data_IF_640028519153
#
_entry.id   IF_640028519153
#
_cell.length_a   1.000
_cell.length_b   1.000
_cell.length_c   1.000
_cell.angle_alpha   90.00
_cell.angle_beta   90.00
_cell.angle_gamma   90.00
#
_symmetry.space_group_name_H-M   'P 1'
#
loop_
_entity.id
_entity.type
_entity.pdbx_description
1 polymer ?
#
# COMPACT_ATOMS: atom_id res chain seq x y z
N UNK A 1 8.62 -26.14 -2.02
CA UNK A 1 9.77 -24.90 -1.63
C UNK A 1 10.90 -25.40 -1.96
N UNK A 2 11.94 -23.99 -2.54
CA UNK A 2 13.23 -24.22 -2.64
C UNK A 2 14.33 -24.13 -0.85
N UNK A 3 15.48 -25.07 -0.98
CA UNK A 3 15.39 -25.82 0.11
C UNK A 3 16.45 -24.05 0.76
N UNK A 4 16.04 -24.02 2.28
CA UNK A 4 17.06 -22.73 3.08
C UNK A 4 18.36 -22.28 2.28
N UNK A 5 19.12 -23.32 2.01
CA UNK A 5 20.29 -23.03 1.73
C UNK A 5 20.84 -22.57 0.51
N UNK A 6 19.70 -22.50 -0.76
CA UNK A 6 19.02 -21.75 -1.84
C UNK A 6 18.92 -20.70 -1.68
N UNK A 7 17.91 -20.66 -0.91
CA UNK A 7 16.80 -19.23 -0.81
C UNK A 7 16.13 -19.09 0.38
N UNK A 8 16.08 -17.80 1.02
CA UNK A 8 15.67 -18.15 2.25
C UNK A 8 15.25 -16.41 2.78
N UNK A 9 14.01 -16.30 2.86
CA UNK A 9 13.52 -14.91 3.32
C UNK A 9 13.27 -15.13 4.64
N UNK A 10 13.05 -14.16 5.70
CA UNK A 10 12.26 -13.95 6.39
C UNK A 10 11.76 -12.85 7.16
N UNK A 11 11.09 -12.35 7.78
CA UNK A 11 10.51 -11.43 8.30
C UNK A 11 11.65 -11.37 10.09
N UNK A 12 11.68 -10.08 10.40
CA UNK A 12 12.46 -10.05 11.55
C UNK A 12 11.90 -10.29 12.78
N UNK A 13 10.45 -9.88 12.31
CA UNK A 13 9.15 -9.36 13.45
C UNK A 13 8.14 -9.98 12.72
N UNK A 14 7.05 -10.86 13.85
CA UNK A 14 5.77 -10.99 13.62
C UNK A 14 4.77 -9.95 13.31
N UNK A 15 3.90 -10.40 12.47
CA UNK A 15 2.46 -9.36 12.38
C UNK A 15 1.77 -8.79 13.43
N UNK A 16 1.46 -7.52 14.13
CA UNK A 16 0.67 -7.04 14.93
C UNK A 16 -0.55 -7.79 14.77
N UNK A 17 -1.10 -7.69 13.12
CA UNK A 17 -2.62 -7.81 13.06
C UNK A 17 -2.02 -8.89 11.61
N UNK A 18 -2.87 -9.85 11.87
CA UNK A 18 -2.49 -11.48 10.98
C UNK A 18 -4.26 -11.46 10.33
N UNK A 19 -5.32 -10.67 11.20
CA UNK A 19 -6.65 -11.11 10.23
C UNK A 19 -7.56 -9.68 10.30
N UNK A 20 -8.59 -9.90 9.68
CA UNK A 20 -9.70 -8.94 9.03
C UNK A 20 -10.41 -8.45 10.42
N UNK A 21 -10.22 -8.89 10.99
CA UNK A 21 -10.86 -8.68 12.22
C UNK A 21 -10.48 -7.63 13.34
N UNK A 22 -8.42 -7.88 12.91
CA UNK A 22 -7.84 -6.70 13.74
C UNK A 22 -7.42 -5.81 12.90
N UNK A 23 -7.61 -6.15 11.43
CA UNK A 23 -7.84 -4.58 10.63
C UNK A 23 -8.66 -3.88 10.87
N UNK A 24 -10.09 -4.14 11.18
CA UNK A 24 -11.19 -3.40 11.46
C UNK A 24 -11.13 -3.07 12.65
N UNK A 25 -10.72 -3.54 13.71
CA UNK A 25 -10.17 -3.05 15.61
C UNK A 25 -9.39 -1.33 15.37
N UNK A 26 -8.11 -2.00 14.28
CA UNK A 26 -7.40 -0.81 14.12
C UNK A 26 -7.98 0.36 13.05
N UNK A 27 -8.84 -0.05 12.25
CA UNK A 27 -9.51 1.16 11.77
C UNK A 27 -10.21 1.94 12.68
N UNK A 28 -10.88 1.21 13.53
CA UNK A 28 -11.97 1.90 14.55
C UNK A 28 -10.91 2.51 15.70
N UNK A 29 -9.72 2.35 16.18
CA UNK A 29 -9.29 3.27 16.80
C UNK A 29 -8.42 4.01 16.11
N UNK A 30 -8.29 4.29 14.88
CA UNK A 30 -7.53 5.16 14.13
C UNK A 30 -9.15 6.35 14.03
N UNK A 31 -10.03 6.05 13.64
CA UNK A 31 -11.33 6.85 13.55
C UNK A 31 -11.80 7.13 14.77
N UNK A 32 -11.34 6.64 16.21
CA UNK A 32 -11.91 6.99 17.17
C UNK A 32 -10.62 8.21 17.85
N UNK A 33 -9.67 7.73 17.62
CA UNK A 33 -7.92 8.95 17.87
C UNK A 33 -8.39 9.96 16.81
N UNK A 34 -8.90 9.97 15.96
CA UNK A 34 -9.41 11.08 15.24
C UNK A 34 -9.99 12.03 15.20
N UNK A 35 -11.34 11.48 15.97
CA UNK A 35 -12.52 12.06 16.68
C UNK A 35 -12.16 12.86 17.97
N UNK A 36 -11.55 11.93 18.32
CA UNK A 36 -11.40 12.71 19.58
C UNK A 36 -10.50 13.84 19.62
N UNK A 37 -9.03 13.60 18.68
CA UNK A 37 -8.44 14.69 18.65
C UNK A 37 -8.93 16.23 17.92
N UNK A 38 -10.57 15.83 17.00
CA UNK A 38 -11.21 17.09 16.73
C UNK A 38 -12.29 17.36 17.79
N UNK A 39 -12.12 16.78 18.96
CA UNK A 39 -12.54 17.42 20.39
C UNK A 39 -14.23 16.62 19.92
N UNK A 40 -14.80 15.63 19.30
CA UNK A 40 -16.11 14.96 18.82
C UNK A 40 -16.01 14.35 19.32
N UNK A 41 -16.46 14.53 21.15
CA UNK A 41 -17.03 13.16 21.92
C UNK A 41 -17.66 12.17 21.10
N UNK A 42 -17.77 11.40 20.92
CA UNK A 42 -19.07 10.87 20.60
C UNK A 42 -19.90 9.90 21.95
N UNK A 43 -21.02 10.23 22.35
CA UNK A 43 -21.62 9.74 23.32
C UNK A 43 -21.83 7.84 23.13
N UNK A 44 -21.63 7.26 24.55
CA UNK A 44 -21.66 6.18 24.24
C UNK A 44 -23.11 5.65 23.61
N UNK A 45 -23.20 4.37 22.77
CA UNK A 45 -24.09 3.74 23.20
C UNK A 45 -23.53 2.11 23.47
N UNK A 46 -24.11 1.88 24.21
CA UNK A 46 -23.92 -0.11 24.80
C UNK A 46 -24.43 -0.49 24.19
N UNK A 47 -24.33 -1.01 23.28
CA UNK A 47 -25.03 -2.47 22.63
C UNK A 47 -24.34 -2.97 21.54
N UNK A 48 -23.71 -4.69 22.30
CA UNK A 48 -23.22 -5.65 21.18
C UNK A 48 -23.85 -5.91 20.01
N UNK A 49 -23.83 -4.90 18.86
CA UNK A 49 -24.63 -5.39 17.81
C UNK A 49 -22.78 -5.35 16.91
N UNK A 50 -22.89 -6.39 15.79
CA UNK A 50 -21.95 -6.55 14.66
C UNK A 50 -22.34 -5.43 14.16
N UNK A 51 -21.28 -4.17 14.63
CA UNK A 51 -20.86 -3.24 13.64
C UNK A 51 -20.37 -3.54 12.64
N UNK A 52 -20.92 -2.85 11.50
CA UNK A 52 -19.97 -2.95 9.71
C UNK A 52 -18.75 -3.06 9.62
N UNK A 53 -18.07 -4.01 9.50
CA UNK A 53 -16.76 -3.34 8.90
C UNK A 53 -16.31 -2.13 8.83
N UNK A 54 -15.81 -1.65 8.87
CA UNK A 54 -15.15 -0.14 8.47
C UNK A 54 -14.28 0.03 7.56
N UNK A 55 -13.58 -1.29 7.06
CA UNK A 55 -12.30 -1.11 6.12
C UNK A 55 -13.67 -1.33 4.60
N UNK A 56 -13.10 0.21 3.66
CA UNK A 56 -13.52 0.12 2.54
C UNK A 56 -13.10 -0.54 1.39
N UNK A 57 -12.02 -0.89 1.04
CA UNK A 57 -11.83 -1.48 0.03
C UNK A 57 -9.95 -2.33 0.64
N UNK A 58 -9.99 -2.85 -0.42
CA UNK A 58 -8.56 -3.82 -0.25
C UNK A 58 -7.46 -3.65 -1.74
N UNK A 59 -6.57 -3.54 -1.38
CA UNK A 59 -5.62 -3.14 -2.96
C UNK A 59 -4.74 -4.53 -2.91
N UNK A 60 -4.84 -4.68 -3.91
CA UNK A 60 -3.61 -6.17 -4.10
C UNK A 60 -2.58 -6.29 -5.17
N UNK A 61 -1.76 -5.46 -5.01
CA UNK A 61 -0.82 -4.83 -6.40
C UNK A 61 0.00 -5.78 -6.54
N UNK A 62 0.34 -6.63 -6.12
CA UNK A 62 1.56 -8.32 -6.53
C UNK A 62 0.99 -9.74 -6.23
N UNK A 63 1.27 -9.84 -7.22
CA UNK A 63 0.41 -11.65 -7.41
C UNK A 63 1.47 -12.53 -6.97
N UNK A 64 2.59 -11.73 -6.26
CA UNK A 64 2.91 -13.61 -5.15
C UNK A 64 2.51 -13.45 -3.74
N UNK A 65 2.94 -14.86 -2.73
CA UNK A 65 2.55 -15.61 -2.22
C UNK A 65 2.14 -14.62 -0.85
N UNK A 66 3.33 -13.75 -0.69
CA UNK A 66 3.04 -12.64 0.65
C UNK A 66 2.17 -11.48 0.21
N UNK A 67 2.05 -11.06 -0.72
CA UNK A 67 0.55 -10.43 -0.87
C UNK A 67 -0.44 -10.58 -1.10
N UNK A 68 -0.53 -12.09 -1.89
CA UNK A 68 -1.90 -12.68 -2.57
C UNK A 68 -2.06 -14.25 -1.35
N UNK A 69 -2.57 -13.71 -0.09
CA UNK A 69 -2.63 -14.95 1.36
C UNK A 69 -3.91 -15.70 1.26
N UNK A 70 -4.20 -16.70 0.66
CA UNK A 70 -6.17 -17.05 1.20
C UNK A 70 -6.18 -16.80 2.13
N UNK A 71 -5.51 -17.70 2.95
CA UNK A 71 -5.98 -17.97 4.36
C UNK A 71 -6.53 -16.66 5.04
N UNK A 72 -5.56 -15.76 4.69
CA UNK A 72 -6.03 -14.25 5.40
C UNK A 72 -6.70 -13.42 4.77
N UNK A 73 -6.79 -13.48 3.55
CA UNK A 73 -8.13 -12.84 2.81
C UNK A 73 -9.51 -13.23 3.34
N UNK A 74 -9.41 -14.58 3.79
CA UNK A 74 -10.61 -15.08 3.99
C UNK A 74 -11.21 -14.87 5.34
N UNK A 75 -10.66 -14.17 6.01
CA UNK A 75 -10.91 -13.57 7.41
C UNK A 75 -11.21 -12.09 7.12
N UNK A 76 -11.50 -11.55 5.94
CA UNK A 76 -11.76 -10.37 5.68
C UNK A 76 -13.49 -10.69 5.05
N UNK A 77 -14.52 -9.28 5.36
CA UNK A 77 -15.61 -9.60 4.66
C UNK A 77 -15.68 -9.38 3.23
N UNK A 78 -16.31 -10.49 2.90
CA UNK A 78 -16.68 -10.83 1.58
C UNK A 78 -17.19 -9.35 0.68
N UNK A 79 -18.36 -8.74 1.52
CA UNK A 79 -18.71 -7.73 0.81
C UNK A 79 -17.88 -6.67 0.37
N UNK A 80 -16.51 -6.06 1.29
CA UNK A 80 -14.99 -5.68 0.65
C UNK A 80 -14.57 -5.50 -0.48
N UNK A 81 -14.63 -4.26 -1.68
CA UNK A 81 -14.35 -4.66 -2.65
C UNK A 81 -12.80 -4.49 -2.58
N UNK A 82 -12.58 -5.56 -3.73
CA UNK A 82 -11.17 -6.12 -3.80
C UNK A 82 -10.40 -5.21 -5.15
N UNK A 83 -9.31 -4.27 -5.18
CA UNK A 83 -9.02 -3.46 -6.31
C UNK A 83 -7.63 -4.33 -6.46
N UNK A 84 -7.26 -5.11 -7.52
CA UNK A 84 -6.17 -6.16 -8.41
C UNK A 84 -5.23 -5.76 -9.35
N UNK A 85 -4.17 -6.02 -9.71
CA UNK A 85 -3.79 -6.23 -10.77
C UNK A 85 -4.32 -7.35 -11.75
N UNK A 86 -4.33 -7.22 -12.90
CA UNK A 86 -4.51 -8.19 -14.04
C UNK A 86 -4.02 -9.19 -13.92
N UNK A 87 -2.39 -9.09 -13.07
CA UNK A 87 -2.03 -11.01 -13.01
C UNK A 87 -2.78 -11.88 -11.14
N UNK A 88 -3.54 -11.01 -10.21
CA UNK A 88 -3.84 -11.02 -9.02
C UNK A 88 -5.56 -11.28 -9.44
N UNK A 89 -5.86 -10.28 -10.44
CA UNK A 89 -7.40 -10.48 -10.08
C UNK A 89 -8.05 -11.77 -10.43
N UNK A 90 -7.46 -12.67 -11.86
CA UNK A 90 -7.90 -14.23 -11.51
C UNK A 90 -7.71 -14.87 -10.76
N UNK A 91 -6.87 -15.01 -10.03
CA UNK A 91 -6.83 -16.07 -9.02
C UNK A 91 -7.59 -15.48 -7.74
N UNK A 92 -7.64 -14.51 -7.40
CA UNK A 92 -8.97 -13.75 -6.37
C UNK A 92 -10.48 -14.26 -6.91
N UNK A 93 -10.87 -14.12 -7.73
CA UNK A 93 -12.11 -14.39 -8.61
C UNK A 93 -12.24 -15.81 -8.76
N UNK A 94 -10.84 -16.67 -9.01
CA UNK A 94 -11.35 -18.18 -8.60
C UNK A 94 -11.53 -18.58 -7.87
N UNK A 95 -10.98 -17.78 -6.42
CA UNK A 95 -11.36 -18.20 -4.92
C UNK A 95 -12.99 -17.96 -4.19
N UNK A 96 -13.47 -16.82 -5.47
CA UNK A 96 -14.79 -16.90 -4.98
C UNK A 96 -15.53 -16.62 -3.78
N UNK A 97 -14.13 -15.75 -2.79
CA UNK A 97 -14.32 -15.40 -0.81
C UNK A 97 -14.86 -13.65 -1.26
N UNK A 98 -14.94 -13.02 -2.18
CA UNK A 98 -15.30 -11.52 -2.32
C UNK A 98 -16.36 -11.02 -3.59
N UNK A 99 -17.29 -10.86 -3.09
CA UNK A 99 -18.18 -10.23 -3.72
C UNK A 99 -18.07 -8.89 -5.13
N UNK A 100 -17.07 -8.58 -4.73
CA UNK A 100 -16.48 -7.38 -5.70
C UNK A 100 -14.58 -7.53 -6.05
N UNK A 101 -14.60 -7.70 -7.09
CA UNK A 101 -13.28 -8.12 -7.78
C UNK A 101 -13.08 -6.83 -8.74
N UNK A 102 -12.46 -5.72 -8.62
CA UNK A 102 -12.15 -4.56 -9.83
C UNK A 102 -10.56 -4.84 -10.06
N UNK A 103 -10.22 -5.05 -11.63
CA UNK A 103 -8.89 -5.29 -11.97
C UNK A 103 -8.76 -4.10 -12.30
N UNK A 104 -7.29 -3.62 -11.24
CA UNK A 104 -7.17 -2.58 -11.52
C UNK A 104 -5.59 -2.49 -12.82
N UNK A 105 -5.81 -1.36 -14.02
CA UNK A 105 -4.62 -1.51 -14.85
C UNK A 105 -3.27 -1.53 -13.77
N UNK A 106 -2.04 -2.03 -14.32
CA UNK A 106 -1.08 -1.24 -13.50
C UNK A 106 -0.97 -0.04 -13.92
N UNK A 107 -0.44 1.23 -13.06
CA UNK A 107 -0.21 2.43 -13.10
C UNK A 107 1.15 2.14 -13.94
N UNK A 108 1.47 2.05 -15.14
CA UNK A 108 2.38 2.59 -16.18
C UNK A 108 1.99 3.96 -16.45
N UNK A 109 1.87 4.44 -15.87
CA UNK A 109 1.68 6.06 -16.12
C UNK A 109 2.69 6.92 -15.12
N UNK A 110 3.84 7.94 -15.83
CA UNK A 110 5.11 8.54 -14.75
C UNK A 110 4.00 9.88 -14.47
N UNK A 111 3.90 10.46 -13.09
CA UNK A 111 3.85 11.84 -12.87
C UNK A 111 4.12 12.53 -13.75
N UNK A 112 4.78 12.32 -14.57
CA UNK A 112 5.54 13.58 -16.03
C UNK A 112 4.45 13.43 -16.65
N UNK A 113 4.04 11.97 -17.61
CA UNK A 113 3.22 11.92 -18.35
C UNK A 113 1.49 12.78 -18.00
N UNK A 114 1.40 12.48 -17.07
CA UNK A 114 -0.07 12.93 -16.71
C UNK A 114 -0.01 14.71 -16.72
N UNK A 115 1.12 15.35 -16.92
CA UNK A 115 1.22 16.95 -16.49
C UNK A 115 2.02 17.52 -17.44
N UNK A 116 2.45 17.35 -18.02
CA UNK A 116 3.63 17.92 -19.47
C UNK A 116 2.27 17.32 -20.82
N UNK A 117 1.83 18.41 -20.77
CA UNK A 117 1.18 17.83 -22.21
C UNK A 117 1.99 18.20 -23.49
N UNK A 118 1.55 16.34 -23.84
CA UNK A 118 1.92 15.74 -24.81
C UNK A 118 0.85 15.72 -25.89
N UNK A 119 0.49 16.06 -27.41
CA UNK A 119 -0.40 15.89 -27.83
C UNK A 119 -0.21 14.36 -28.57
N UNK A 120 -1.48 13.95 -28.63
CA UNK A 120 -1.18 12.04 -29.06
C UNK A 120 -0.54 12.01 -30.21
N UNK A 121 -0.49 10.46 -29.70
CA UNK A 121 -0.92 9.53 -30.77
C UNK A 121 -1.52 8.03 -30.16
N UNK A 122 -2.40 7.39 -30.93
CA UNK A 122 -3.67 7.16 -30.55
C UNK A 122 -3.52 5.84 -29.98
N UNK A 123 -4.04 5.19 -29.15
CA UNK A 123 -4.65 3.69 -28.91
C UNK A 123 -5.93 3.88 -28.13
N UNK A 124 -6.59 3.49 -28.55
CA UNK A 124 -8.08 4.00 -28.53
C UNK A 124 -8.47 2.33 -26.91
N UNK A 125 -7.66 2.65 -26.31
CA UNK A 125 -7.79 1.98 -24.80
C UNK A 125 -8.78 2.63 -23.82
N UNK A 126 -10.07 2.44 -23.83
CA UNK A 126 -10.87 3.14 -22.34
C UNK A 126 -9.46 3.75 -20.96
N UNK A 127 -10.01 4.78 -21.17
CA UNK A 127 -9.20 5.64 -19.77
C UNK A 127 -9.07 5.07 -18.67
N UNK A 128 -8.42 5.38 -17.49
CA UNK A 128 -8.19 4.84 -16.05
C UNK A 128 -10.23 5.05 -15.71
N UNK A 129 -10.36 3.91 -15.24
CA UNK A 129 -11.36 3.75 -14.51
C UNK A 129 -11.95 5.32 -14.04
N UNK A 130 -12.85 5.57 -14.23
CA UNK A 130 -14.00 6.72 -14.07
C UNK A 130 -14.06 6.56 -12.36
N UNK A 131 -13.45 5.78 -11.31
CA UNK A 131 -14.14 5.59 -10.36
C UNK A 131 -13.42 5.70 -8.72
N UNK A 132 -12.21 6.43 -8.82
CA UNK A 132 -11.35 6.92 -8.01
C UNK A 132 -11.25 8.10 -7.46
N UNK A 133 -12.34 8.92 -8.02
CA UNK A 133 -12.12 10.50 -7.93
C UNK A 133 -13.29 10.42 -7.21
N UNK A 134 -14.49 9.37 -6.88
CA UNK A 134 -15.45 9.50 -5.84
C UNK A 134 -14.50 8.77 -4.40
N UNK A 135 -13.08 8.15 -3.84
CA UNK A 135 -13.10 7.35 -2.95
C UNK A 135 -12.72 8.74 -2.20
N UNK A 136 -13.12 8.94 -0.87
CA UNK A 136 -12.85 9.77 0.61
C UNK A 136 -11.95 8.62 1.14
N UNK A 137 -10.16 8.74 0.75
CA UNK A 137 -9.44 7.87 1.61
C UNK A 137 -9.06 8.90 2.33
N UNK A 138 -9.57 7.79 3.77
CA UNK A 138 -9.54 8.64 5.49
C UNK A 138 -7.56 8.36 5.22
N UNK A 139 -7.17 7.08 5.27
CA UNK A 139 -6.09 6.45 5.93
C UNK A 139 -5.56 5.50 4.25
N UNK A 140 -4.01 6.21 4.29
CA UNK A 140 -3.33 5.62 3.05
C UNK A 140 -2.10 4.32 4.21
N UNK A 141 -2.00 3.46 3.76
CA UNK A 141 -0.97 2.42 4.17
C UNK A 141 -0.19 2.21 2.91
N UNK A 142 1.40 2.25 3.21
CA UNK A 142 2.57 2.68 2.40
C UNK A 142 3.85 2.29 3.30
N UNK A 143 4.37 1.64 2.71
CA UNK A 143 6.00 1.67 2.90
C UNK A 143 6.96 2.10 1.80
N UNK A 144 8.02 2.78 2.79
CA UNK A 144 8.96 3.28 1.90
C UNK A 144 10.54 2.85 2.43
N UNK A 145 10.33 1.48 2.08
CA UNK A 145 11.18 0.29 1.97
C UNK A 145 11.27 0.42 0.55
N UNK A 146 13.19 0.71 0.05
CA UNK A 146 13.67 0.19 -1.21
C UNK A 146 14.29 -1.61 -0.85
N UNK A 147 14.05 -2.06 -2.06
CA UNK A 147 14.71 -3.13 -2.35
C UNK A 147 15.87 -2.79 -3.26
N UNK A 148 17.00 -3.74 -3.13
CA UNK A 148 17.89 -3.65 -4.26
C UNK A 148 18.23 -5.41 -4.37
N UNK A 149 18.26 -5.67 -5.52
CA UNK A 149 19.17 -6.92 -6.12
C UNK A 149 20.32 -6.52 -7.39
N UNK A 150 21.30 -7.58 -7.29
CA UNK A 150 22.58 -7.28 -8.13
C UNK A 150 22.69 -5.57 -8.29
N UNK A 151 22.64 -5.12 -7.39
CA UNK A 151 23.01 -3.44 -6.99
C UNK A 151 22.00 -2.51 -7.66
N UNK A 152 20.99 -3.50 -8.52
CA UNK A 152 19.56 -2.24 -9.14
C UNK A 152 18.53 -2.18 -7.96
N UNK A 153 17.67 -1.42 -7.77
CA UNK A 153 16.58 -0.45 -7.02
C UNK A 153 15.52 -1.38 -7.68
N UNK A 154 15.23 -2.77 -7.03
CA UNK A 154 14.10 -3.36 -7.74
C UNK A 154 12.62 -3.08 -7.43
N UNK A 155 12.33 -2.38 -5.60
CA UNK A 155 11.41 -1.88 -4.98
C UNK A 155 11.53 -0.34 -4.87
N UNK A 156 10.98 0.63 -5.44
CA UNK A 156 10.62 1.51 -5.01
C UNK A 156 10.27 2.14 -4.25
N UNK A 157 10.01 1.87 -2.43
CA UNK A 157 8.98 2.28 -1.29
C UNK A 157 8.70 3.71 -1.77
N UNK A 158 9.40 4.61 -1.07
CA UNK A 158 8.96 6.40 -0.62
C UNK A 158 8.36 6.78 -1.85
N UNK A 159 9.28 6.31 -2.82
CA UNK A 159 8.57 7.46 -4.04
C UNK A 159 7.25 7.22 -4.20
N UNK A 160 7.01 5.96 -4.98
CA UNK A 160 5.94 5.33 -5.32
C UNK A 160 4.42 5.42 -4.40
N UNK A 161 5.14 5.25 -2.97
CA UNK A 161 4.15 5.65 -2.22
C UNK A 161 3.78 6.96 -2.07
N UNK A 162 4.83 8.04 -2.24
CA UNK A 162 4.48 9.28 -2.12
C UNK A 162 3.47 9.76 -3.77
N UNK A 163 3.61 8.86 -4.97
CA UNK A 163 2.80 9.46 -5.94
C UNK A 163 1.40 9.03 -5.84
N UNK A 164 1.31 7.69 -4.70
CA UNK A 164 -0.39 7.26 -4.47
C UNK A 164 -0.60 8.57 -3.72
N UNK A 165 -0.27 8.89 -2.48
CA UNK A 165 -0.16 9.79 -1.18
C UNK A 165 -0.71 11.52 -2.75
N UNK A 166 -0.31 11.76 -3.44
CA UNK A 166 -0.47 13.05 -4.31
C UNK A 166 -1.80 12.80 -4.77
N UNK A 167 -2.13 11.16 -5.22
CA UNK A 167 -3.08 11.04 -6.24
C UNK A 167 -4.62 10.87 -5.28
N UNK A 168 -4.28 9.88 -3.92
CA UNK A 168 -5.24 10.23 -3.34
C UNK A 168 -5.63 11.01 -2.41
N UNK A 169 -4.86 11.93 -1.71
CA UNK A 169 -4.99 12.58 -1.01
C UNK A 169 -5.07 12.55 0.03
N UNK A 170 -4.90 11.09 0.52
CA UNK A 170 -5.46 10.94 2.20
C UNK A 170 -5.61 11.71 3.57
N UNK A 171 -6.07 11.90 4.37
CA UNK A 171 -6.13 12.62 5.40
C UNK A 171 -4.68 11.71 6.37
N UNK A 172 -4.63 10.93 6.32
CA UNK A 172 -3.52 10.44 7.12
C UNK A 172 -2.75 9.26 6.44
N UNK A 173 -1.67 9.41 6.04
CA UNK A 173 -0.28 8.18 5.90
C UNK A 173 -0.07 7.91 6.98
N UNK A 174 -0.50 6.36 7.01
CA UNK A 174 0.04 5.73 8.17
C UNK A 174 1.03 5.09 6.98
N UNK A 175 2.18 4.80 7.71
CA UNK A 175 3.55 4.03 7.49
C UNK A 175 3.46 2.66 7.89
N UNK A 176 3.73 2.10 6.66
CA UNK A 176 3.39 0.44 7.00
C UNK A 176 4.29 0.04 5.87
N UNK A 177 4.80 -2.04 6.40
CA UNK A 177 4.85 -2.74 5.69
C UNK A 177 6.76 -2.34 5.52
N UNK A 178 7.30 -2.06 6.42
CA UNK A 178 8.66 -1.06 6.38
C UNK A 178 9.93 -2.08 7.00
N UNK A 179 9.35 -3.39 7.58
CA UNK A 179 10.35 -4.38 8.72
C UNK A 179 10.90 -4.82 7.21
N UNK A 180 12.32 -4.53 7.32
CA UNK A 180 13.35 -5.32 6.58
C UNK A 180 13.40 -6.82 6.51
N UNK A 181 13.74 -7.32 5.99
CA UNK A 181 13.32 -8.55 5.57
C UNK A 181 14.88 -9.23 5.69
N UNK A 182 15.21 -10.67 6.40
CA UNK A 182 16.32 -11.04 6.26
C UNK A 182 16.51 -11.91 5.59
N UNK A 183 17.54 -11.67 4.42
CA UNK A 183 17.79 -12.38 3.02
C UNK A 183 18.82 -13.28 3.50
N UNK A 184 18.75 -14.84 3.17
CA UNK A 184 20.10 -15.94 3.51
C UNK A 184 19.76 -16.72 2.41
N UNK A 185 20.73 -17.70 2.43
CA UNK A 185 20.67 -18.74 1.00
C UNK A 185 21.91 -18.02 -0.01
N UNK A 186 22.70 -18.89 -0.74
CA UNK A 186 23.15 -19.18 -2.06
C UNK A 186 22.91 -18.07 -2.85
N UNK A 187 21.93 -17.86 -3.35
CA UNK A 187 21.18 -17.28 -4.36
C UNK A 187 21.22 -15.95 -3.78
N UNK A 188 20.37 -15.51 -2.61
CA UNK A 188 20.55 -14.25 -2.18
C UNK A 188 21.73 -13.46 -1.61
N UNK A 189 22.56 -14.29 -1.39
CA UNK A 189 24.07 -13.55 -1.34
C UNK A 189 24.65 -13.33 -2.57
N UNK A 190 24.59 -13.99 -3.84
CA UNK A 190 25.21 -13.96 -5.27
C UNK A 190 23.98 -12.79 -5.46
N UNK A 191 22.95 -12.70 -5.09
CA UNK A 191 21.93 -11.38 -5.64
C UNK A 191 22.47 -9.89 -5.34
N UNK A 192 22.87 -10.20 -3.97
CA UNK A 192 23.38 -9.12 -3.01
C UNK A 192 22.15 -8.12 -2.39
N UNK A 193 20.57 -9.23 -2.50
CA UNK A 193 19.83 -8.47 -2.03
C UNK A 193 19.54 -7.51 -0.71
N UNK A 194 19.23 -6.22 -0.25
CA UNK A 194 19.28 -5.64 0.78
C UNK A 194 17.83 -4.59 0.14
N UNK A 195 17.61 -4.86 1.95
CA UNK A 195 16.56 -3.38 1.92
C UNK A 195 17.38 -2.48 2.67
N UNK A 196 16.73 -1.10 1.78
CA UNK A 196 17.07 0.36 2.30
C UNK A 196 16.03 1.01 3.09
N UNK A 197 15.60 1.43 4.52
CA UNK A 197 14.59 1.52 4.54
C UNK A 197 15.28 3.41 4.30
N UNK A 198 13.93 4.13 3.87
CA UNK A 198 13.83 5.81 3.49
C UNK A 198 13.37 6.62 4.46
N UNK A 199 13.28 7.33 4.81
CA UNK A 199 12.74 8.43 5.31
C UNK A 199 11.73 9.39 4.42
N UNK A 200 10.46 10.20 5.11
CA UNK A 200 10.07 10.93 3.86
C UNK A 200 10.69 12.12 3.34
N UNK A 201 11.38 12.83 4.25
CA UNK A 201 11.93 13.80 3.78
C UNK A 201 13.31 13.44 2.34
N UNK A 202 13.68 11.79 2.80
CA UNK A 202 14.42 11.55 1.56
C UNK A 202 13.62 11.42 0.00
N UNK A 203 12.13 10.99 0.00
CA UNK A 203 11.18 11.20 -0.60
C UNK A 203 10.92 12.89 -0.98
N UNK A 204 10.35 13.34 -0.08
CA UNK A 204 10.39 15.09 -1.21
C UNK A 204 11.53 15.65 -1.08
N UNK A 205 12.16 15.19 -0.85
CA UNK A 205 14.30 15.55 -1.65
C UNK A 205 14.10 15.19 -2.88
N UNK A 206 13.60 13.65 -3.08
CA UNK A 206 13.79 13.56 -4.52
C UNK A 206 12.87 13.92 -5.60
N UNK A 207 11.42 13.89 -4.97
CA UNK A 207 10.77 14.33 -5.57
C UNK A 207 10.70 16.27 -6.33
N UNK A 208 11.47 16.53 -5.27
CA UNK A 208 12.16 18.70 -5.21
C UNK A 208 12.80 18.56 -6.39
N UNK A 209 13.92 17.67 -6.39
CA UNK A 209 15.13 17.10 -7.34
C UNK A 209 14.72 17.13 -8.89
N UNK A 210 13.57 15.81 -8.53
CA UNK A 210 12.83 16.03 -9.72
C UNK A 210 11.92 17.00 -10.71
N UNK A 211 11.42 17.46 -9.75
CA UNK A 211 10.54 18.98 -10.14
C UNK A 211 11.16 20.23 -10.84
N UNK A 212 12.19 20.20 -9.75
CA UNK A 212 13.47 21.28 -10.77
C UNK A 212 14.49 21.16 -11.64
N UNK A 213 14.18 19.57 -12.16
CA UNK A 213 14.97 19.47 -13.46
C UNK A 213 13.68 19.99 -14.32
N UNK A 214 12.66 19.76 -14.50
CA UNK A 214 11.47 20.37 -15.43
C UNK A 214 10.71 21.37 -14.96
N UNK A 215 11.24 22.60 -14.43
CA UNK A 215 11.18 23.96 -14.49
C UNK A 215 9.88 24.25 -13.22
N UNK A 216 9.14 23.53 -12.40
CA UNK A 216 7.87 24.00 -12.18
C UNK A 216 8.50 23.95 -10.42
N UNK A 217 7.95 25.04 -10.01
CA UNK A 217 8.42 25.30 -8.40
C UNK A 217 7.26 25.47 -7.99
N UNK A 218 6.29 24.56 -7.94
CA UNK A 218 4.94 24.45 -6.68
C UNK A 218 5.67 24.33 -5.19
N UNK A 219 5.19 24.58 -3.84
CA UNK A 219 5.30 24.56 -3.02
C UNK A 219 4.40 23.37 -2.79
N UNK A 220 5.58 21.73 -2.33
CA UNK A 220 4.64 20.67 -2.44
C UNK A 220 4.18 20.63 -1.29
N UNK A 221 3.14 19.87 -0.86
CA UNK A 221 2.32 19.72 0.29
C UNK A 221 3.01 18.99 0.61
N UNK A 222 3.56 18.87 2.00
CA UNK A 222 3.74 18.02 2.92
C UNK A 222 3.02 16.78 3.22
N UNK A 223 3.18 15.54 3.14
CA UNK A 223 2.14 14.69 3.57
C UNK A 223 1.79 14.30 5.41
N UNK A 224 0.68 14.31 5.84
CA UNK A 224 0.29 13.52 7.13
C UNK A 224 0.48 12.59 7.27
N UNK A 225 2.22 12.60 8.15
CA UNK A 225 2.54 11.12 7.86
C UNK A 225 3.04 10.49 9.15
N UNK A 226 1.89 9.64 9.45
CA UNK A 226 1.53 8.55 11.27
C UNK A 226 2.63 7.53 11.04
N UNK A 227 3.32 7.50 11.99
CA UNK A 227 4.43 6.86 11.95
C UNK A 227 4.19 5.70 13.14
N UNK A 228 3.63 4.24 12.97
CA UNK A 228 3.82 3.63 13.66
C UNK A 228 4.95 2.53 14.06
N UNK A 229 5.17 2.26 15.27
CA UNK A 229 6.60 1.77 15.56
C UNK A 229 6.42 0.08 14.91
N UNK A 230 7.61 -0.64 14.42
CA UNK A 230 7.94 -1.75 13.58
C UNK A 230 7.26 -2.95 14.50
N UNK A 231 7.08 -3.83 14.07
CA UNK A 231 6.04 -4.87 14.78
C UNK A 231 4.55 -4.25 14.64
N UNK A 232 3.74 -3.05 14.56
CA UNK A 232 2.45 -2.47 14.37
C UNK A 232 2.03 -2.62 12.93
N UNK A 233 2.26 -3.35 12.06
CA UNK A 233 2.24 -2.94 10.20
C UNK A 233 1.92 -4.37 10.00
N UNK A 234 0.71 -4.24 9.01
CA UNK A 234 0.30 -5.69 8.38
C UNK A 234 0.57 -6.23 7.66
N UNK A 235 0.88 -7.45 7.46
CA UNK A 235 1.51 -8.40 6.06
C UNK A 235 0.24 -9.43 6.33
N UNK A 236 -0.04 -9.52 5.15
CA UNK A 236 -1.41 -10.68 4.61
C UNK A 236 -0.23 -12.10 5.06
N UNK A 237 -0.67 -13.30 5.48
CA UNK A 237 0.03 -14.20 6.32
C UNK A 237 0.70 -15.07 4.90
#
# INVERSE_FOLDING_TARGET
>A
MLSPWLVFIERTEPASVSDGAGVDMLVREIEQSAAAAQGEARAGDGGAQLQPPLLDAIFIRLHILDHLHRPTLETFDKRIPVFATAQAAPTIRAWGIFDTVVETRDYKRTFFEDNVGHEDHAAGGAGPPERLDKMECLALFAGFKDNYSFGMRTTVGVERSLQLERKLEPRYWVRSHDSPLRYSGAVMRLRMTTDVIRTLEYGLEEERKEVLKWGKVDDLRRPSLVEVGNGKCFVLH
#
